data_IF_029450198246
#
_entry.id   IF_029450198246
#
_cell.length_a   1.000
_cell.length_b   1.000
_cell.length_c   1.000
_cell.angle_alpha   90.00
_cell.angle_beta   90.00
_cell.angle_gamma   90.00
#
_symmetry.space_group_name_H-M   'P 1'
#
loop_
_entity.id
_entity.type
_entity.pdbx_description
1 polymer ?
#
# COMPACT_ATOMS: atom_id res chain seq x y z
N UNK A 1 -19.69 18.42 -10.96
CA UNK A 1 -18.32 17.35 -10.05
C UNK A 1 -18.72 16.64 -8.83
N UNK A 2 -19.08 15.26 -9.19
CA UNK A 2 -19.11 14.55 -8.06
C UNK A 2 -18.93 14.77 -6.52
N UNK A 3 -19.75 14.60 -5.69
CA UNK A 3 -19.59 14.73 -4.21
C UNK A 3 -19.22 13.04 -3.95
N UNK A 4 -18.40 12.56 -4.10
CA UNK A 4 -17.11 11.92 -4.01
C UNK A 4 -16.50 11.85 -2.82
N UNK A 5 -17.05 11.32 -1.17
CA UNK A 5 -16.28 10.89 -0.14
C UNK A 5 -14.76 10.59 0.08
N UNK A 6 -15.17 9.83 -1.14
CA UNK A 6 -13.86 8.97 -1.19
C UNK A 6 -12.90 8.57 -2.77
N UNK A 7 -11.40 9.77 -2.97
CA UNK A 7 -11.16 9.35 -4.29
C UNK A 7 -10.64 8.07 -4.35
N UNK A 8 -10.17 8.05 -5.57
CA UNK A 8 -9.64 6.91 -6.55
C UNK A 8 -8.50 6.72 -6.06
N UNK A 9 -7.81 5.79 -5.71
CA UNK A 9 -6.00 5.92 -5.32
C UNK A 9 -6.22 6.23 -4.07
N UNK A 10 -6.57 6.26 -2.92
CA UNK A 10 -6.74 6.02 -1.53
C UNK A 10 -6.16 5.06 -0.89
N UNK A 11 -5.75 4.55 0.27
CA UNK A 11 -5.77 3.65 1.32
C UNK A 11 -6.71 3.66 1.99
N UNK A 12 -7.66 3.46 1.79
CA UNK A 12 -8.56 3.07 2.96
C UNK A 12 -9.00 2.01 3.82
N UNK A 13 -8.83 2.19 5.47
CA UNK A 13 -8.56 0.51 6.15
C UNK A 13 -9.85 -0.62 5.68
N UNK A 14 -10.71 -0.22 4.41
CA UNK A 14 -11.49 -0.86 3.77
C UNK A 14 -11.02 -2.04 2.72
N UNK A 15 -9.71 -1.85 2.60
CA UNK A 15 -9.17 -2.61 1.01
C UNK A 15 -8.65 -4.07 2.16
N UNK A 16 -9.33 -4.89 3.03
CA UNK A 16 -8.91 -5.67 3.47
C UNK A 16 -7.79 -6.40 3.62
N UNK A 17 -7.50 -7.44 4.01
CA UNK A 17 -6.21 -7.76 5.05
C UNK A 17 -4.96 -8.23 3.91
N UNK A 18 -5.10 -7.84 2.52
CA UNK A 18 -4.50 -8.18 1.47
C UNK A 18 -3.52 -7.45 1.25
N UNK A 19 -4.00 -5.72 1.34
CA UNK A 19 -3.02 -4.97 1.73
C UNK A 19 -2.07 -4.47 2.82
N UNK A 20 -2.45 -5.32 3.83
CA UNK A 20 -2.24 -4.97 5.31
C UNK A 20 -0.52 -5.82 5.78
N UNK A 21 -0.21 -6.85 5.24
CA UNK A 21 0.76 -6.97 5.19
C UNK A 21 1.65 -6.73 4.47
N UNK A 22 1.74 -6.09 3.21
CA UNK A 22 2.78 -5.19 2.56
C UNK A 22 3.13 -4.53 3.22
N UNK A 23 2.13 -3.12 3.46
CA UNK A 23 2.11 -1.83 4.17
C UNK A 23 3.15 -2.07 5.50
N UNK A 24 2.83 -3.35 6.38
CA UNK A 24 3.30 -3.46 7.23
C UNK A 24 4.90 -3.90 7.16
N UNK A 25 5.02 -4.70 6.00
CA UNK A 25 6.82 -5.16 5.70
C UNK A 25 7.23 -3.80 5.10
N UNK A 26 6.87 -2.95 4.44
CA UNK A 26 7.56 -1.45 3.82
C UNK A 26 7.87 -0.56 5.52
N UNK A 27 6.95 -0.03 6.12
CA UNK A 27 6.61 0.19 7.25
C UNK A 27 8.06 0.07 8.33
N UNK A 28 8.20 -1.58 8.41
CA UNK A 28 9.35 -1.93 9.60
C UNK A 28 10.68 -1.50 8.72
N UNK A 29 10.75 -2.00 6.94
CA UNK A 29 11.88 -1.44 6.73
C UNK A 29 12.22 -0.16 6.50
N UNK A 30 11.43 0.65 6.38
CA UNK A 30 11.23 2.53 6.47
C UNK A 30 12.16 2.54 8.25
N UNK A 31 11.34 1.83 9.05
CA UNK A 31 12.03 1.85 10.30
C UNK A 31 13.26 1.34 11.01
N UNK A 32 13.83 0.27 9.96
CA UNK A 32 15.26 0.09 10.36
C UNK A 32 15.84 0.81 9.90
N UNK A 33 15.77 1.97 8.65
CA UNK A 33 16.36 2.85 7.79
C UNK A 33 16.72 4.53 8.99
N UNK A 34 15.71 4.39 9.59
CA UNK A 34 15.60 5.89 10.34
C UNK A 34 15.71 5.65 11.53
N UNK A 35 16.59 4.37 11.67
CA UNK A 35 17.10 4.09 13.47
C UNK A 35 15.98 4.19 14.43
N UNK A 36 14.64 3.84 14.13
CA UNK A 36 13.54 3.80 15.21
C UNK A 36 13.60 2.31 15.84
N UNK A 37 12.74 2.46 16.87
CA UNK A 37 13.03 0.64 17.32
C UNK A 37 11.52 0.05 16.59
N UNK A 38 12.10 -0.95 16.04
CA UNK A 38 11.41 -2.10 15.44
C UNK A 38 9.93 -2.23 16.16
N UNK A 39 10.31 -2.68 17.58
CA UNK A 39 9.59 -3.27 18.35
C UNK A 39 7.80 -2.40 18.73
N UNK A 40 8.70 -0.80 18.86
CA UNK A 40 7.63 0.07 19.04
C UNK A 40 6.56 0.28 17.35
N UNK A 41 7.61 0.54 16.47
CA UNK A 41 6.61 0.16 14.83
C UNK A 41 6.06 -1.15 15.02
N UNK A 42 5.88 -2.24 15.56
CA UNK A 42 5.24 -3.28 14.92
C UNK A 42 4.28 -3.22 16.39
N UNK A 43 4.33 -2.82 17.53
CA UNK A 43 2.58 -2.40 18.71
C UNK A 43 2.33 -1.47 17.91
N UNK A 44 3.11 -0.34 17.45
CA UNK A 44 2.09 0.89 16.89
C UNK A 44 1.04 0.20 15.64
N UNK A 45 1.95 -0.80 14.75
CA UNK A 45 0.94 -1.37 13.81
C UNK A 45 -0.23 -2.42 14.43
N UNK A 46 -0.02 -2.81 15.21
CA UNK A 46 -0.90 -3.82 15.78
C UNK A 46 -2.22 -3.05 16.54
N UNK A 47 -1.57 -1.94 17.20
CA UNK A 47 -2.85 -0.87 18.01
C UNK A 47 -3.31 -0.13 16.73
N UNK A 48 -3.07 0.29 15.86
CA UNK A 48 -3.57 1.37 15.02
C UNK A 48 -4.27 0.34 14.03
N UNK A 49 -3.88 -0.76 13.56
CA UNK A 49 -4.67 -1.82 12.61
C UNK A 49 -6.29 -2.48 13.69
N UNK A 50 -6.23 -2.85 14.76
CA UNK A 50 -7.24 -2.76 15.63
C UNK A 50 -7.97 -1.48 15.71
N UNK A 51 -7.30 -0.58 15.98
CA UNK A 51 -8.36 0.89 16.03
C UNK A 51 -9.12 1.24 14.91
N UNK A 52 -8.35 1.15 13.72
CA UNK A 52 -8.57 1.40 12.24
C UNK A 52 -10.04 0.45 12.08
N UNK A 53 -9.72 -0.83 12.32
CA UNK A 53 -11.08 -1.72 11.83
C UNK A 53 -12.49 -1.37 12.22
N UNK A 54 -12.24 -1.31 14.17
CA UNK A 54 -13.53 -0.42 14.62
C UNK A 54 -13.90 0.49 14.44
N UNK A 55 -13.33 1.85 14.34
CA UNK A 55 -13.46 3.16 14.11
C UNK A 55 -13.44 3.01 12.65
N UNK A 56 -13.35 2.38 11.66
CA UNK A 56 -13.56 2.58 10.52
C UNK A 56 -15.24 1.48 9.59
N UNK A 57 -15.22 0.34 10.59
CA UNK A 57 -16.66 -0.56 10.49
C UNK A 57 -18.05 0.46 11.15
N UNK A 58 -17.94 1.07 12.63
CA UNK A 58 -18.87 2.16 13.13
C UNK A 58 -18.56 3.27 12.31
N UNK A 59 -17.90 4.19 12.19
CA UNK A 59 -18.46 5.27 10.95
C UNK A 59 -19.10 5.32 9.79
N UNK A 60 -18.20 3.49 9.42
CA UNK A 60 -19.05 3.67 7.81
C UNK A 60 -20.68 3.36 7.64
N UNK A 61 -20.68 2.03 9.10
CA UNK A 61 -22.64 1.80 9.33
C UNK A 61 -23.46 3.54 9.88
N UNK A 62 -22.23 4.15 10.69
CA UNK A 62 -22.99 5.33 10.70
C UNK A 62 -23.69 6.10 10.43
N UNK A 63 -22.23 6.59 8.97
CA UNK A 63 -22.16 7.27 7.90
C UNK A 63 -23.59 7.05 6.84
N UNK A 64 -23.63 5.47 6.99
CA UNK A 64 -24.66 5.02 5.78
C UNK A 64 -25.87 5.23 6.28
N UNK A 65 -26.44 4.82 7.46
CA UNK A 65 -27.60 5.50 8.16
C UNK A 65 -28.16 6.74 8.11
N UNK A 66 -27.19 7.64 8.01
CA UNK A 66 -27.34 8.92 8.42
C UNK A 66 -28.25 9.16 6.64
N UNK A 67 -27.12 8.94 5.50
CA UNK A 67 -27.01 9.48 4.22
C UNK A 67 -27.57 8.64 3.03
N UNK A 68 -27.68 7.48 3.82
CA UNK A 68 -28.57 6.76 2.48
C UNK A 68 -27.06 6.19 2.08
N UNK A 69 -27.66 4.64 1.44
CA UNK A 69 -26.58 4.24 0.44
C UNK A 69 -26.11 4.55 -1.10
N UNK A 70 -27.48 5.75 -1.01
CA UNK A 70 -27.50 5.95 -2.30
C UNK A 70 -27.03 6.99 -2.65
N UNK A 71 -26.54 8.02 -1.50
CA UNK A 71 -25.79 9.02 -1.69
C UNK A 71 -24.25 9.16 -1.15
N UNK A 72 -24.33 8.41 -0.64
CA UNK A 72 -22.73 7.79 -0.39
C UNK A 72 -22.05 7.48 -1.83
N UNK A 73 -21.17 8.02 -2.68
CA UNK A 73 -20.91 6.77 -3.35
C UNK A 73 -19.74 6.10 -2.86
N UNK A 74 -19.94 5.47 -2.08
CA UNK A 74 -18.90 4.41 -1.70
C UNK A 74 -18.42 3.23 -3.38
N UNK A 75 -16.70 3.76 -3.27
CA UNK A 75 -16.12 3.17 -4.50
C UNK A 75 -16.88 2.11 -5.26
N UNK A 76 -17.45 1.70 -5.93
CA UNK A 76 -17.89 0.56 -6.85
C UNK A 76 -17.52 -0.99 -6.49
N UNK A 77 -18.01 -1.82 -5.84
CA UNK A 77 -17.91 -2.71 -4.84
C UNK A 77 -17.27 -2.91 -3.35
N UNK A 78 -17.67 -2.00 -2.71
CA UNK A 78 -17.69 -1.91 -1.39
C UNK A 78 -19.34 -1.72 -0.83
N UNK A 79 -19.35 -2.76 -0.39
CA UNK A 79 -21.37 -3.17 0.15
C UNK A 79 -21.11 -2.67 1.81
N UNK A 80 -22.08 -2.43 2.16
CA UNK A 80 -21.98 -2.03 4.24
C UNK A 80 -21.53 -3.15 4.43
N UNK A 81 -21.86 -4.71 4.00
CA UNK A 81 -21.30 -5.76 4.75
C UNK A 81 -20.30 -6.70 4.32
N UNK A 82 -19.38 -6.00 3.44
CA UNK A 82 -18.10 -6.33 2.70
C UNK A 82 -16.94 -5.37 2.75
N UNK A 83 -16.01 -5.91 3.23
CA UNK A 83 -14.52 -4.79 2.67
C UNK A 83 -14.70 -4.73 1.30
N UNK A 84 -13.75 -3.37 0.67
CA UNK A 84 -13.76 -3.11 -0.08
C UNK A 84 -12.56 -3.95 -0.74
N UNK A 85 -12.82 -4.74 -1.87
CA UNK A 85 -11.61 -5.57 -3.10
C UNK A 85 -11.64 -6.31 -2.00
N UNK A 86 -12.96 -7.19 -1.60
CA UNK A 86 -13.11 -8.66 -0.57
C UNK A 86 -12.71 -9.49 -1.42
N UNK A 87 -11.48 -9.87 -1.92
CA UNK A 87 -10.90 -10.99 -2.87
C UNK A 87 -11.11 -12.37 -1.88
N UNK A 88 -11.01 -12.41 -0.46
CA UNK A 88 -11.35 -13.64 0.53
C UNK A 88 -12.65 -13.26 1.19
N UNK A 89 -13.92 -12.72 0.30
CA UNK A 89 -15.01 -13.25 1.17
C UNK A 89 -15.44 -14.79 0.55
N UNK A 90 -16.29 -15.05 1.32
CA UNK A 90 -17.46 -16.26 1.01
C UNK A 90 -17.60 -16.00 -0.06
N UNK A 91 -18.38 -14.95 -0.41
CA UNK A 91 -19.34 -14.37 -1.61
C UNK A 91 -18.46 -14.40 -2.82
N UNK A 92 -16.63 -13.56 -2.87
CA UNK A 92 -15.89 -13.96 -3.73
C UNK A 92 -15.69 -15.28 -4.33
N UNK A 93 -15.27 -15.93 -2.65
CA UNK A 93 -14.69 -17.42 -2.93
C UNK A 93 -15.13 -18.51 -4.04
N UNK A 94 -16.23 -18.56 -4.90
CA UNK A 94 -17.05 -18.90 -5.83
C UNK A 94 -16.43 -18.05 -7.32
N UNK A 95 -15.94 -16.99 -7.41
CA UNK A 95 -15.40 -15.90 -8.33
C UNK A 95 -14.55 -17.27 -9.42
N UNK A 96 -13.66 -17.68 -8.44
CA UNK A 96 -12.41 -18.79 -9.14
C UNK A 96 -12.51 -19.83 -8.63
N UNK A 97 -12.18 -20.92 -9.06
CA UNK A 97 -12.00 -22.52 -8.14
C UNK A 97 -11.00 -22.41 -7.38
N UNK A 98 -10.71 -22.86 -6.41
CA UNK A 98 -9.68 -22.19 -5.22
C UNK A 98 -8.47 -23.35 -5.61
N UNK A 99 -8.75 -24.15 -6.67
CA UNK A 99 -7.54 -24.30 -7.32
C UNK A 99 -6.31 -23.91 -7.83
N UNK A 100 -7.59 -22.56 -8.55
CA UNK A 100 -6.84 -22.23 -10.20
C UNK A 100 -6.48 -21.08 -9.46
N UNK A 101 -6.99 -19.93 -8.13
CA UNK A 101 -5.95 -19.37 -7.15
C UNK A 101 -4.78 -20.04 -6.29
N UNK A 102 -4.87 -21.06 -5.81
CA UNK A 102 -4.17 -21.85 -5.34
C UNK A 102 -2.87 -21.88 -6.06
N UNK A 103 -3.29 -22.66 -7.44
CA UNK A 103 -2.35 -22.66 -8.58
C UNK A 103 -1.39 -21.25 -8.70
N UNK A 104 -2.14 -20.07 -9.36
CA UNK A 104 -1.64 -19.02 -9.66
C UNK A 104 -0.60 -18.80 -8.43
N UNK A 105 -1.27 -18.65 -7.25
CA UNK A 105 -0.21 -17.99 -5.83
C UNK A 105 1.09 -18.49 -5.66
N UNK A 106 0.59 -20.24 -6.03
CA UNK A 106 2.07 -21.42 -5.91
C UNK A 106 3.10 -21.32 -7.21
N UNK A 107 2.73 -21.08 -8.18
CA UNK A 107 3.66 -20.41 -9.46
C UNK A 107 4.18 -18.99 -9.30
N UNK A 108 3.37 -18.18 -8.43
CA UNK A 108 3.95 -17.03 -8.66
C UNK A 108 5.43 -17.16 -7.40
N UNK A 109 4.60 -17.89 -6.10
CA UNK A 109 5.79 -18.35 -5.20
C UNK A 109 6.95 -19.04 -5.55
N UNK A 110 6.73 -19.97 -6.70
CA UNK A 110 7.90 -20.68 -6.67
C UNK A 110 8.58 -19.64 -7.58
N UNK A 111 7.89 -18.70 -8.50
CA UNK A 111 9.05 -17.87 -9.73
C UNK A 111 9.82 -16.81 -9.01
N UNK A 112 9.13 -16.45 -7.75
CA UNK A 112 9.93 -15.56 -7.15
C UNK A 112 10.99 -16.33 -6.39
N UNK A 113 11.05 -17.58 -5.86
CA UNK A 113 12.04 -18.02 -4.73
C UNK A 113 12.96 -18.92 -5.80
N UNK A 114 12.60 -19.22 -7.22
CA UNK A 114 13.79 -19.39 -7.96
C UNK A 114 14.55 -17.70 -8.18
N UNK A 115 14.11 -17.06 -8.65
CA UNK A 115 14.72 -15.51 -8.90
C UNK A 115 15.64 -15.09 -7.92
N UNK A 116 14.88 -15.63 -6.39
CA UNK A 116 15.75 -15.52 -5.23
C UNK A 116 16.80 -15.99 -5.80
N UNK A 117 16.60 -17.85 -5.01
CA UNK A 117 17.81 -18.55 -5.36
C UNK A 117 19.14 -18.06 -6.30
N UNK A 118 18.55 -17.80 -8.01
CA UNK A 118 19.57 -17.76 -8.53
C UNK A 118 20.42 -16.34 -8.30
N UNK A 119 19.28 -15.57 -8.34
CA UNK A 119 20.23 -14.17 -7.31
C UNK A 119 20.95 -14.51 -6.50
N UNK A 120 20.92 -14.89 -5.27
CA UNK A 120 21.91 -15.35 -4.40
C UNK A 120 22.77 -16.36 -4.54
N UNK A 121 22.96 -16.82 -5.97
CA UNK A 121 24.06 -18.30 -6.36
C UNK A 121 24.53 -17.12 -7.45
N UNK A 122 24.21 -16.49 -8.19
CA UNK A 122 25.04 -15.69 -9.75
C UNK A 122 24.80 -14.11 -9.34
N UNK A 123 25.62 -13.78 -8.85
CA UNK A 123 26.42 -12.68 -9.14
C UNK A 123 25.81 -11.29 -10.32
N UNK A 124 25.88 -12.03 -11.44
CA UNK A 124 25.64 -11.40 -12.86
C UNK A 124 24.11 -11.61 -12.93
N UNK A 125 23.25 -12.05 -12.67
CA UNK A 125 21.95 -12.51 -12.78
C UNK A 125 21.01 -11.08 -13.00
N UNK A 126 20.57 -10.54 -13.93
CA UNK A 126 19.98 -9.93 -14.22
C UNK A 126 18.60 -9.51 -13.71
N UNK A 127 18.19 -10.41 -13.50
CA UNK A 127 16.92 -10.43 -13.56
C UNK A 127 16.35 -10.54 -11.50
N UNK A 128 15.94 -9.02 -11.11
CA UNK A 128 15.44 -8.85 -9.70
C UNK A 128 14.32 -9.37 -9.09
N UNK A 129 13.99 -10.62 -8.28
CA UNK A 129 12.28 -10.90 -7.78
C UNK A 129 11.65 -9.68 -7.25
N UNK A 130 12.19 -8.37 -7.22
CA UNK A 130 11.47 -6.61 -7.11
C UNK A 130 10.81 -6.41 -8.71
N UNK A 131 12.06 -6.67 -9.47
CA UNK A 131 11.57 -6.20 -10.80
C UNK A 131 10.22 -7.29 -11.48
N UNK A 132 10.55 -8.31 -10.87
CA UNK A 132 9.70 -8.78 -11.28
C UNK A 132 8.05 -8.50 -10.92
N UNK A 133 7.98 -8.52 -9.20
CA UNK A 133 6.82 -7.80 -8.58
C UNK A 133 6.51 -6.62 -9.16
N UNK A 134 7.24 -6.01 -9.39
CA UNK A 134 7.09 -4.40 -10.23
C UNK A 134 6.19 -4.49 -12.01
N UNK A 135 6.60 -5.44 -12.41
CA UNK A 135 6.40 -5.86 -13.66
C UNK A 135 5.00 -6.54 -13.80
N UNK A 136 4.52 -7.53 -12.85
CA UNK A 136 3.70 -8.20 -12.92
C UNK A 136 2.45 -8.00 -12.25
N UNK A 137 2.51 -7.48 -10.73
CA UNK A 137 1.56 -7.44 -9.90
C UNK A 137 0.97 -6.51 -10.43
N UNK A 138 -0.84 -6.46 -9.88
CA UNK A 138 -1.88 -5.40 -9.78
C UNK A 138 -1.37 -4.29 -9.54
N UNK A 139 -1.12 -4.64 -7.97
CA UNK A 139 -1.31 -3.14 -7.33
C UNK A 139 0.18 -2.45 -7.67
N UNK A 140 1.50 -2.64 -7.83
CA UNK A 140 2.36 -1.62 -8.31
C UNK A 140 1.98 -1.22 -9.37
N UNK A 141 1.78 -1.64 -11.01
CA UNK A 141 1.33 -1.45 -12.02
C UNK A 141 -0.07 -0.11 -11.64
N UNK A 142 -0.99 -0.17 -11.25
CA UNK A 142 -2.41 0.32 -10.69
C UNK A 142 -1.75 1.60 -10.05
N UNK A 143 -0.82 1.73 -9.23
CA UNK A 143 -0.26 2.82 -8.24
C UNK A 143 1.02 3.57 -8.64
N UNK A 144 1.05 3.14 -10.52
CA UNK A 144 1.89 3.84 -10.95
C UNK A 144 3.54 3.55 -10.18
N UNK A 145 3.75 2.84 -9.30
CA UNK A 145 5.09 2.78 -8.42
C UNK A 145 5.91 2.84 -9.66
N UNK A 146 6.11 2.32 -11.03
CA UNK A 146 7.07 2.15 -11.51
C UNK A 146 7.65 3.72 -12.10
N UNK A 147 6.92 4.71 -11.87
CA UNK A 147 7.36 6.23 -11.92
C UNK A 147 8.10 6.13 -10.72
N UNK A 148 7.69 6.19 -9.67
CA UNK A 148 8.11 6.24 -8.41
C UNK A 148 9.63 5.72 -8.43
N UNK A 149 9.56 4.01 -8.99
CA UNK A 149 11.18 3.77 -8.71
C UNK A 149 12.03 4.12 -9.76
N UNK A 150 11.49 4.57 -10.98
CA UNK A 150 12.33 5.48 -12.11
C UNK A 150 12.90 7.02 -11.70
N UNK A 151 12.19 7.16 -10.58
CA UNK A 151 12.78 8.65 -10.24
C UNK A 151 13.64 8.44 -9.11
N UNK A 152 13.33 7.37 -8.09
CA UNK A 152 14.33 7.08 -7.04
C UNK A 152 15.78 6.79 -7.81
N UNK A 153 15.50 5.80 -8.89
CA UNK A 153 17.17 5.34 -9.53
C UNK A 153 17.85 6.31 -10.16
N UNK A 154 16.78 7.29 -10.47
CA UNK A 154 18.18 8.40 -11.12
C UNK A 154 18.25 8.93 -10.29
N UNK A 155 17.59 9.36 -9.26
CA UNK A 155 17.80 10.23 -7.93
C UNK A 155 19.26 9.67 -7.09
N UNK A 156 19.03 8.35 -6.92
CA UNK A 156 20.05 7.24 -6.47
C UNK A 156 21.45 7.34 -7.39
N UNK A 157 21.33 7.44 -8.14
CA UNK A 157 22.30 7.15 -9.88
C UNK A 157 23.07 8.67 -9.22
N UNK A 158 21.85 9.89 -9.72
CA UNK A 158 22.73 11.06 -9.65
C UNK A 158 23.66 11.11 -7.64
N UNK A 159 22.99 10.85 -6.97
CA UNK A 159 23.74 10.85 -5.27
C UNK A 159 25.17 10.22 -5.74
N UNK A 160 25.11 8.70 -6.14
CA UNK A 160 26.01 7.91 -5.81
C UNK A 160 27.06 8.32 -6.84
N UNK A 161 26.88 9.38 -8.18
CA UNK A 161 27.73 9.40 -9.28
C UNK A 161 28.45 11.15 -8.27
N UNK A 162 27.87 11.71 -7.73
CA UNK A 162 28.15 13.37 -7.41
C UNK A 162 28.57 13.05 -6.09
N UNK A 163 28.00 11.81 -5.25
CA UNK A 163 28.52 11.88 -3.75
C UNK A 163 29.28 11.20 -3.30
N UNK A 164 29.32 9.67 -3.91
CA UNK A 164 29.84 8.37 -3.49
C UNK A 164 29.04 7.77 -2.68
N UNK A 165 28.83 6.77 -1.75
CA UNK A 165 28.47 5.96 -1.17
C UNK A 165 27.38 6.83 0.60
N UNK A 166 29.39 7.12 0.85
CA UNK A 166 28.89 7.97 1.81
C UNK A 166 27.49 9.16 2.29
N UNK A 167 27.35 10.13 0.88
CA UNK A 167 26.17 10.78 0.73
C UNK A 167 25.19 10.26 0.16
N UNK A 168 25.28 9.20 -0.13
CA UNK A 168 23.44 8.65 -0.47
C UNK A 168 23.14 7.89 1.49
N UNK A 169 23.74 7.41 1.80
CA UNK A 169 23.73 6.99 3.08
C UNK A 169 22.98 8.24 3.54
N UNK A 170 23.66 9.61 3.78
CA UNK A 170 23.48 10.71 4.69
C UNK A 170 22.90 11.52 4.19
N UNK A 171 22.90 11.60 3.09
CA UNK A 171 21.47 12.53 2.52
C UNK A 171 20.23 11.91 1.69
N UNK A 172 20.58 11.25 0.93
CA UNK A 172 19.93 10.76 -0.37
C UNK A 172 19.04 9.67 0.74
N UNK A 173 19.08 9.00 1.75
CA UNK A 173 18.59 7.71 2.47
C UNK A 173 17.24 8.58 3.28
N UNK A 174 17.71 9.52 3.84
CA UNK A 174 16.45 10.87 4.81
C UNK A 174 16.16 11.50 3.65
N UNK A 175 16.64 12.03 2.77
CA UNK A 175 15.83 12.54 1.59
C UNK A 175 13.86 11.50 1.21
N UNK A 176 14.86 10.81 0.99
CA UNK A 176 13.66 9.32 0.45
C UNK A 176 12.70 9.21 1.02
N UNK A 177 13.41 9.10 2.94
CA UNK A 177 12.01 8.67 3.99
C UNK A 177 11.12 9.67 4.38
N UNK A 178 12.24 11.30 4.06
CA UNK A 178 10.94 12.32 4.33
C UNK A 178 10.19 12.58 3.31
N UNK A 179 10.59 12.13 1.88
CA UNK A 179 9.25 12.33 0.91
C UNK A 179 8.15 11.16 1.33
N UNK A 180 9.07 9.93 1.35
CA UNK A 180 7.20 8.98 1.84
C UNK A 180 6.67 9.55 3.18
N UNK A 181 7.57 10.14 4.22
CA UNK A 181 6.36 10.76 5.13
C UNK A 181 5.89 11.65 5.25
N UNK A 182 6.02 12.77 4.09
CA UNK A 182 5.55 14.20 4.15
C UNK A 182 4.42 13.51 3.27
N UNK A 183 4.34 12.37 2.03
CA UNK A 183 3.40 12.02 1.35
C UNK A 183 2.18 11.38 2.26
N UNK A 184 2.57 10.86 3.24
CA UNK A 184 1.41 10.24 4.46
C UNK A 184 0.97 11.28 5.40
N UNK A 185 2.28 12.52 5.52
CA UNK A 185 1.20 13.17 6.17
C UNK A 185 0.58 13.98 5.26
N UNK A 186 0.62 14.48 4.03
CA UNK A 186 -0.35 14.99 3.40
C UNK A 186 -1.63 14.17 2.87
N UNK A 187 -1.59 12.90 2.78
CA UNK A 187 -2.62 12.31 2.19
C UNK A 187 -3.65 12.20 4.24
N UNK A 188 -2.96 12.47 4.97
CA UNK A 188 -3.62 12.55 6.34
C UNK A 188 -4.59 14.05 6.44
N UNK A 189 -3.63 14.73 5.70
CA UNK A 189 -4.46 16.42 5.85
C UNK A 189 -5.21 16.32 4.67
N UNK A 190 -5.21 15.51 3.66
CA UNK A 190 -6.18 15.78 2.37
C UNK A 190 -7.40 15.03 3.27
N UNK A 191 -7.17 13.65 4.07
CA UNK A 191 -8.67 13.34 4.49
C UNK A 191 -9.02 14.10 5.77
N UNK A 192 -8.48 14.74 6.21
CA UNK A 192 -9.69 15.97 6.88
C UNK A 192 -10.15 17.08 6.06
N UNK A 193 -9.12 17.38 5.20
CA UNK A 193 -10.24 19.02 4.36
C UNK A 193 -11.28 17.41 3.57
N UNK A 194 -10.54 16.39 2.77
CA UNK A 194 -12.32 15.82 2.20
C UNK A 194 -13.71 16.07 3.15
N UNK A 195 -13.26 15.19 4.29
CA UNK A 195 -14.29 15.00 5.38
C UNK A 195 -14.45 16.59 5.76
N UNK A 196 -14.21 17.37 6.14
CA UNK A 196 -14.95 18.80 6.22
C UNK A 196 -15.24 19.51 4.88
N UNK A 197 -14.97 19.11 3.64
CA UNK A 197 -15.58 19.87 2.54
C UNK A 197 -16.57 19.09 1.91
N UNK A 198 -17.08 17.47 2.20
CA UNK A 198 -18.26 16.63 2.30
C UNK A 198 -19.32 17.36 2.97
N UNK A 199 -19.14 18.10 4.48
CA UNK A 199 -20.36 18.40 5.45
C UNK A 199 -20.26 19.71 5.09
N UNK A 200 -19.69 20.84 4.40
CA UNK A 200 -19.22 21.88 4.11
C UNK A 200 -18.99 22.26 2.80
N UNK A 201 -19.50 22.71 1.82
CA UNK A 201 -19.55 22.48 0.53
C UNK A 201 -18.88 23.45 0.00
N UNK A 202 -18.76 24.65 0.51
CA UNK A 202 -17.98 25.90 0.23
C UNK A 202 -16.24 26.55 0.15
#
# INVERSE_FOLDING_TARGET
MSKMFLHYGQNIPSQGPGGGALYAMQSLKMGSLTRVNLRDIYVLLIITTIVSVFVGAITRVWMINILGAGRIPLKGGCSILSWCWNEASAERYNEMPSEVLFGYGAAGFIIIMVLFILRTRFLWWPLHPVGFILATAISPNWMREWNAFLEAWIAKFITLRVGGSKAYEEYGVPFACGGIAGYAFSNLLAYIIGTVRFFIPF
#
